data_IF_343572921063
#
_entry.id   IF_343572921063
#
_cell.length_a   1.000
_cell.length_b   1.000
_cell.length_c   1.000
_cell.angle_alpha   90.00
_cell.angle_beta   90.00
_cell.angle_gamma   90.00
#
_symmetry.space_group_name_H-M   'P 1'
#
loop_
_entity.id
_entity.type
_entity.pdbx_description
1 polymer ?
#
# COMPACT_ATOMS: atom_id res chain seq x y z
N UNK A 1 40.76 -56.16 -38.99
CA UNK A 1 41.01 -56.14 -36.98
C UNK A 1 40.65 -55.00 -36.30
N UNK A 2 40.17 -54.28 -36.14
CA UNK A 2 39.28 -53.57 -35.21
C UNK A 2 39.54 -51.90 -35.43
N UNK A 3 38.40 -51.32 -35.51
CA UNK A 3 37.01 -51.28 -34.79
C UNK A 3 37.35 -50.73 -33.29
N UNK A 4 37.09 -49.71 -32.94
CA UNK A 4 36.76 -48.82 -32.04
C UNK A 4 36.46 -47.35 -31.81
N UNK A 5 35.45 -46.68 -32.30
CA UNK A 5 34.74 -45.98 -31.49
C UNK A 5 35.29 -45.54 -29.95
N UNK A 6 35.19 -44.06 -30.11
CA UNK A 6 35.02 -43.15 -29.02
C UNK A 6 33.83 -42.05 -29.05
N UNK A 7 33.15 -41.89 -28.04
CA UNK A 7 31.85 -41.52 -27.53
C UNK A 7 32.03 -39.40 -28.00
N UNK A 8 30.67 -39.63 -28.75
CA UNK A 8 30.21 -38.22 -27.93
C UNK A 8 30.29 -37.71 -26.51
N UNK A 9 30.89 -36.88 -26.06
CA UNK A 9 30.39 -36.09 -24.33
C UNK A 9 30.52 -34.63 -24.89
N UNK A 10 28.52 -35.11 -25.02
CA UNK A 10 27.85 -33.68 -24.29
C UNK A 10 27.70 -33.23 -23.01
N UNK A 11 28.99 -32.49 -22.98
CA UNK A 11 28.65 -31.68 -21.37
C UNK A 11 27.53 -30.82 -21.46
N UNK A 12 26.34 -31.67 -20.86
CA UNK A 12 25.59 -30.60 -20.57
C UNK A 12 26.10 -29.96 -19.09
N UNK A 13 26.68 -28.88 -18.77
CA UNK A 13 27.02 -28.15 -18.14
C UNK A 13 25.32 -27.81 -17.49
N UNK A 14 24.50 -28.48 -16.55
CA UNK A 14 23.71 -27.98 -15.95
C UNK A 14 23.79 -26.54 -15.02
N UNK A 15 24.03 -25.68 -15.27
CA UNK A 15 23.53 -24.16 -14.67
C UNK A 15 23.17 -24.73 -13.52
N UNK A 16 23.48 -24.35 -12.08
CA UNK A 16 22.83 -24.58 -10.85
C UNK A 16 22.47 -22.74 -10.67
N UNK A 17 21.63 -22.50 -11.07
CA UNK A 17 21.05 -21.44 -11.11
C UNK A 17 20.79 -21.66 -9.66
N UNK A 18 21.02 -20.32 -8.63
CA UNK A 18 20.48 -20.02 -7.54
C UNK A 18 18.66 -20.17 -7.32
N UNK A 19 17.98 -21.22 -6.81
CA UNK A 19 16.69 -20.99 -6.61
C UNK A 19 16.48 -19.26 -6.35
N UNK A 20 16.01 -18.36 -6.99
CA UNK A 20 15.73 -16.68 -6.72
C UNK A 20 14.44 -17.30 -5.68
N UNK A 21 14.55 -17.11 -4.78
CA UNK A 21 13.29 -16.66 -3.32
C UNK A 21 12.39 -15.87 -4.12
N UNK A 22 11.49 -16.41 -5.11
CA UNK A 22 10.15 -15.04 -5.71
C UNK A 22 9.72 -14.91 -4.94
N UNK A 23 9.28 -13.65 -4.32
CA UNK A 23 8.67 -13.25 -3.59
C UNK A 23 7.06 -13.31 -3.63
N UNK A 24 6.44 -14.08 -2.59
CA UNK A 24 5.15 -14.03 -2.70
C UNK A 24 4.00 -13.23 -3.31
N UNK A 25 3.41 -13.47 -4.57
CA UNK A 25 2.38 -12.26 -5.33
C UNK A 25 1.05 -12.99 -4.96
N UNK A 26 0.25 -11.92 -4.34
CA UNK A 26 -1.12 -12.17 -4.13
C UNK A 26 -1.78 -11.45 -5.00
N UNK A 27 -2.59 -12.09 -5.96
CA UNK A 27 -3.50 -11.41 -6.71
C UNK A 27 -4.89 -11.58 -6.49
N UNK A 28 -5.91 -10.51 -5.86
CA UNK A 28 -7.13 -10.48 -6.10
C UNK A 28 -7.50 -9.71 -7.64
N UNK A 29 -8.91 -10.01 -7.85
CA UNK A 29 -10.15 -9.07 -8.44
C UNK A 29 -11.27 -9.63 -8.41
N UNK A 30 -12.38 -8.60 -8.49
CA UNK A 30 -13.54 -8.05 -8.21
C UNK A 30 -14.12 -7.46 -9.05
N UNK A 31 -15.23 -7.06 -9.43
CA UNK A 31 -16.52 -6.88 -10.58
C UNK A 31 -16.55 -5.36 -9.18
N UNK A 32 -17.00 -4.33 -9.70
CA UNK A 32 -17.15 -3.09 -9.02
C UNK A 32 -18.26 -2.50 -9.56
N UNK A 33 -19.16 -2.53 -9.03
CA UNK A 33 -20.75 -1.62 -9.67
C UNK A 33 -20.28 -0.49 -9.23
N UNK A 34 -21.47 0.07 -10.29
CA UNK A 34 -21.78 1.71 -10.53
C UNK A 34 -21.86 2.29 -9.29
N UNK A 35 -22.32 2.12 -7.93
CA UNK A 35 -22.83 2.67 -6.97
C UNK A 35 -21.96 1.68 -5.62
N UNK A 36 -21.21 1.06 -6.12
CA UNK A 36 -19.99 0.63 -4.73
C UNK A 36 -19.39 1.26 -4.52
N UNK A 37 -18.72 1.75 -3.10
CA UNK A 37 -17.65 1.96 -2.95
C UNK A 37 -16.16 0.74 -2.92
N UNK A 38 -15.23 1.36 -3.26
CA UNK A 38 -13.98 0.44 -2.65
C UNK A 38 -13.54 0.82 -1.15
N UNK A 39 -13.21 -0.50 -0.66
CA UNK A 39 -12.74 -0.01 0.63
C UNK A 39 -11.63 -0.88 1.18
N UNK A 40 -10.04 0.08 0.72
CA UNK A 40 -9.14 -0.83 1.13
C UNK A 40 -8.46 -0.63 2.62
N UNK A 41 -8.33 -1.67 3.56
CA UNK A 41 -7.79 -1.36 4.73
C UNK A 41 -6.54 -2.28 4.73
N UNK A 42 -5.71 -1.88 4.76
CA UNK A 42 -4.31 -2.61 4.24
C UNK A 42 -3.45 -1.94 5.61
N UNK A 43 -2.98 -2.13 6.72
CA UNK A 43 -2.19 -1.98 7.91
C UNK A 43 -0.99 -2.54 7.58
N UNK A 44 -0.83 -3.34 7.01
CA UNK A 44 0.46 -4.50 6.78
C UNK A 44 1.16 -3.86 5.47
N UNK A 45 0.55 -3.14 4.31
CA UNK A 45 1.51 -2.25 3.64
C UNK A 45 2.17 -1.50 3.86
N UNK A 46 3.32 -1.68 3.01
CA UNK A 46 4.62 -0.60 3.19
C UNK A 46 4.87 0.44 1.81
N UNK A 47 4.10 0.32 1.22
CA UNK A 47 3.87 1.01 -0.26
C UNK A 47 2.50 0.79 -0.91
N UNK A 48 1.48 1.38 -0.94
CA UNK A 48 0.49 1.18 -1.78
C UNK A 48 0.36 2.32 -3.15
N UNK A 49 0.68 1.58 -4.25
CA UNK A 49 0.22 2.22 -5.39
C UNK A 49 -1.01 2.06 -6.26
N UNK A 50 -1.66 2.76 -6.48
CA UNK A 50 -3.04 3.08 -7.11
C UNK A 50 -3.29 4.23 -8.26
N UNK A 51 -3.91 3.11 -9.12
CA UNK A 51 -4.37 3.99 -10.67
C UNK A 51 -5.55 3.69 -11.24
N UNK A 52 -6.30 4.54 -11.13
CA UNK A 52 -7.53 4.76 -11.98
C UNK A 52 -7.35 4.39 -13.70
N UNK A 53 -8.35 2.92 -13.63
CA UNK A 53 -7.97 2.31 -14.58
C UNK A 53 -9.96 2.75 -15.47
N UNK A 54 -9.82 2.36 -16.82
CA UNK A 54 -11.22 2.40 -17.59
C UNK A 54 -12.30 1.19 -17.72
N UNK A 55 -11.53 0.27 -16.96
CA UNK A 55 -12.66 -1.39 -16.52
C UNK A 55 -13.27 -0.96 -15.46
N UNK A 56 -14.42 -1.69 -14.94
CA UNK A 56 -15.28 -2.01 -13.93
C UNK A 56 -14.89 -2.95 -13.64
N UNK A 57 -13.48 -3.29 -12.86
CA UNK A 57 -12.84 -4.41 -11.98
C UNK A 57 -11.90 -3.86 -11.01
N UNK A 58 -12.16 -4.08 -9.65
CA UNK A 58 -10.78 -3.76 -8.97
C UNK A 58 -10.15 -5.00 -9.55
N UNK A 59 -8.46 -4.85 -9.30
CA UNK A 59 -7.37 -5.50 -9.43
C UNK A 59 -6.78 -5.52 -8.37
N UNK A 60 -5.78 -6.17 -7.67
CA UNK A 60 -4.90 -5.87 -6.31
C UNK A 60 -4.03 -6.90 -6.58
N UNK A 61 -2.71 -6.32 -6.51
CA UNK A 61 -1.08 -6.91 -7.06
C UNK A 61 -0.64 -6.95 -5.61
N UNK A 62 0.00 -8.09 -4.74
CA UNK A 62 0.67 -7.59 -3.37
C UNK A 62 1.95 -8.58 -3.67
N UNK A 63 2.89 -8.01 -3.82
CA UNK A 63 4.19 -8.73 -3.66
C UNK A 63 4.53 -8.41 -2.12
N UNK A 64 4.61 -9.88 -0.89
CA UNK A 64 5.00 -10.36 -0.12
C UNK A 64 6.33 -10.84 0.29
N UNK A 65 7.60 -9.78 1.25
CA UNK A 65 8.33 -10.55 1.82
C UNK A 65 8.39 -9.97 3.20
N UNK A 66 8.57 -10.80 3.93
CA UNK A 66 8.71 -11.23 5.24
C UNK A 66 9.55 -12.00 6.02
N UNK A 67 10.56 -11.76 6.17
CA UNK A 67 11.74 -12.12 6.78
C UNK A 67 12.05 -13.06 6.23
N UNK A 68 13.04 -12.42 4.93
CA UNK A 68 13.47 -13.34 4.23
C UNK A 68 12.89 -14.32 3.09
N UNK A 69 11.47 -13.94 3.04
CA UNK A 69 10.10 -14.59 2.52
C UNK A 69 9.72 -15.86 3.38
N UNK A 70 10.44 -15.87 4.31
CA UNK A 70 10.34 -17.50 5.50
C UNK A 70 8.91 -17.18 5.54
N UNK A 71 8.47 -15.93 5.81
CA UNK A 71 6.98 -15.86 7.05
C UNK A 71 5.58 -15.23 5.81
N UNK A 72 6.11 -15.30 4.90
CA UNK A 72 4.89 -14.84 3.82
C UNK A 72 3.75 -15.18 3.62
N UNK A 73 3.64 -16.33 4.04
CA UNK A 73 1.95 -16.85 4.53
C UNK A 73 1.37 -16.35 5.73
N UNK A 74 2.23 -15.51 6.46
CA UNK A 74 1.71 -14.63 7.37
C UNK A 74 0.69 -13.31 6.88
N UNK A 75 0.98 -13.15 5.80
CA UNK A 75 0.10 -12.04 5.62
C UNK A 75 -0.90 -13.05 4.72
N UNK A 76 -2.19 -12.47 5.08
CA UNK A 76 -3.65 -12.90 4.69
C UNK A 76 -4.49 -11.57 3.75
N UNK A 77 -4.85 -11.68 2.39
CA UNK A 77 -5.10 -10.53 1.85
C UNK A 77 -6.65 -11.24 1.67
N UNK A 78 -7.80 -10.48 2.40
CA UNK A 78 -9.13 -11.10 1.85
C UNK A 78 -9.78 -10.07 0.57
N UNK A 79 -10.66 -10.45 -0.03
CA UNK A 79 -11.24 -9.33 -0.42
C UNK A 79 -13.05 -9.94 -0.61
N UNK A 80 -13.80 -9.10 -0.21
CA UNK A 80 -15.56 -9.48 0.26
C UNK A 80 -15.94 -8.40 -0.65
N UNK A 81 -17.14 -8.79 -0.94
CA UNK A 81 -18.08 -7.82 -2.37
C UNK A 81 -19.39 -8.50 -1.42
N UNK A 82 -19.66 -6.80 -0.43
CA UNK A 82 -20.48 -6.63 0.10
C UNK A 82 -22.26 -5.62 -0.88
N UNK A 83 -22.92 -5.79 -0.42
CA UNK A 83 -24.29 -4.48 -0.64
C UNK A 83 -23.62 -3.19 -0.59
N UNK A 84 -23.24 -2.71 -1.45
CA UNK A 84 -22.62 -1.23 -1.41
C UNK A 84 -21.04 -0.92 -1.52
N UNK A 85 -20.34 -2.19 -0.82
CA UNK A 85 -19.02 -2.28 -1.02
C UNK A 85 -18.48 -3.52 -2.02
N UNK A 86 -17.18 -3.14 -2.25
CA UNK A 86 -15.92 -3.82 -2.48
C UNK A 86 -14.65 -3.85 -1.34
N UNK A 87 -14.49 -4.63 -0.38
CA UNK A 87 -13.60 -4.35 0.50
C UNK A 87 -12.55 -5.69 0.34
N UNK A 88 -11.06 -4.92 0.30
CA UNK A 88 -9.72 -5.30 0.44
C UNK A 88 -9.31 -5.34 2.03
N UNK A 89 -9.40 -6.25 2.63
CA UNK A 89 -8.42 -6.29 4.17
C UNK A 89 -7.27 -7.25 3.75
N UNK A 90 -5.83 -6.61 4.77
CA UNK A 90 -5.22 -7.45 5.31
C UNK A 90 -4.98 -7.10 6.39
N UNK A 91 -4.67 -8.61 7.29
CA UNK A 91 -4.14 -9.10 8.30
C UNK A 91 -2.69 -10.05 8.35
N UNK A 92 -2.45 -10.46 9.57
CA UNK A 92 -1.03 -11.11 9.97
C UNK A 92 -2.20 -12.03 10.51
N UNK A 93 -1.40 -13.48 10.17
CA UNK A 93 -1.89 -14.59 11.06
C UNK A 93 -0.58 -14.41 12.29
N UNK A 94 -0.93 -14.10 13.36
CA UNK A 94 0.19 -13.96 14.41
C UNK A 94 0.85 -15.51 14.66
N UNK A 95 -0.05 -16.64 14.88
CA UNK A 95 0.54 -18.00 15.04
C UNK A 95 2.01 -18.21 14.06
N UNK A 96 1.34 -18.07 13.13
CA UNK A 96 2.94 -18.09 12.13
C UNK A 96 3.87 -17.06 12.14
N UNK A 97 3.41 -15.62 12.28
CA UNK A 97 4.47 -14.54 13.20
C UNK A 97 5.56 -14.64 14.29
N UNK A 98 4.70 -15.71 15.14
CA UNK A 98 5.56 -16.23 16.47
C UNK A 98 6.76 -17.18 16.49
N UNK A 99 6.75 -17.90 15.44
CA UNK A 99 7.68 -18.64 15.00
C UNK A 99 8.82 -18.15 13.90
N UNK A 100 9.03 -16.79 13.97
CA UNK A 100 9.88 -15.79 13.57
C UNK A 100 11.02 -16.02 14.32
N UNK A 101 12.24 -16.00 13.91
CA UNK A 101 13.71 -15.71 14.62
C UNK A 101 14.17 -14.55 14.56
N UNK A 102 14.79 -14.42 15.33
CA UNK A 102 15.74 -12.85 15.33
C UNK A 102 16.22 -13.06 13.78
N UNK A 103 17.19 -14.11 14.10
CA UNK A 103 18.03 -14.14 13.29
C UNK A 103 17.36 -14.26 11.53
N UNK A 104 16.12 -14.22 11.65
CA UNK A 104 15.14 -14.06 10.08
C UNK A 104 14.90 -12.54 9.40
N UNK A 105 15.24 -11.15 10.53
CA UNK A 105 15.35 -10.01 10.22
C UNK A 105 16.31 -9.82 10.33
N UNK A 106 17.71 -9.75 9.93
CA UNK A 106 19.38 -9.11 10.50
C UNK A 106 19.12 -7.41 10.44
N UNK A 107 19.64 -6.73 11.22
CA UNK A 107 19.78 -5.65 11.66
C UNK A 107 19.46 -4.40 10.37
N UNK A 108 19.50 -4.74 9.44
CA UNK A 108 19.22 -3.77 8.00
C UNK A 108 18.07 -2.73 8.33
N UNK A 109 17.42 -2.42 8.80
CA UNK A 109 16.54 -1.28 9.20
C UNK A 109 15.23 -2.01 8.89
N UNK A 110 14.29 -1.46 10.14
CA UNK A 110 12.53 -2.05 9.37
C UNK A 110 12.06 -3.24 10.30
N UNK A 111 12.64 -3.54 11.76
CA UNK A 111 12.00 -4.50 12.04
C UNK A 111 11.23 -4.13 13.32
N UNK A 112 10.27 -4.50 13.40
CA UNK A 112 9.33 -4.80 14.83
C UNK A 112 9.82 -5.56 15.86
N UNK A 113 9.93 -5.17 17.17
CA UNK A 113 10.42 -6.04 17.81
C UNK A 113 8.66 -6.46 18.83
N UNK A 114 8.57 -7.50 18.78
CA UNK A 114 6.88 -7.70 19.91
C UNK A 114 7.75 -8.69 20.63
N UNK A 115 7.55 -7.68 21.98
CA UNK A 115 7.92 -8.94 23.43
C UNK A 115 6.79 -9.32 23.78
N UNK A 116 6.24 -10.64 23.37
CA UNK A 116 5.30 -11.18 24.32
C UNK A 116 5.74 -11.46 25.81
N UNK A 117 4.74 -10.47 26.73
CA UNK A 117 4.55 -10.27 28.02
C UNK A 117 4.69 -11.53 28.96
N UNK A 118 4.98 -13.03 28.63
CA UNK A 118 4.76 -13.80 29.70
C UNK A 118 6.31 -13.50 30.24
N UNK A 119 6.07 -13.53 31.87
CA UNK A 119 6.90 -13.66 32.95
C UNK A 119 7.75 -14.96 33.13
N UNK A 120 8.01 -15.64 31.58
CA UNK A 120 9.03 -16.88 31.73
C UNK A 120 9.96 -16.89 31.06
N UNK A 121 11.03 -16.04 30.82
CA UNK A 121 12.26 -16.05 29.98
C UNK A 121 11.57 -15.12 28.29
N UNK A 122 11.89 -14.20 27.70
CA UNK A 122 12.16 -13.44 27.22
C UNK A 122 12.39 -14.43 25.65
N UNK A 123 11.32 -15.04 24.91
CA UNK A 123 11.55 -14.69 23.33
C UNK A 123 10.77 -13.65 22.55
N UNK A 124 11.47 -12.71 22.37
CA UNK A 124 10.58 -11.46 21.64
C UNK A 124 10.93 -11.86 20.29
N UNK A 125 10.22 -11.84 19.27
CA UNK A 125 9.91 -12.32 17.71
C UNK A 125 10.57 -10.91 17.35
N UNK A 126 11.24 -11.09 16.20
CA UNK A 126 11.22 -10.07 15.31
C UNK A 126 10.36 -10.04 13.68
N UNK A 127 10.09 -9.45 13.47
CA UNK A 127 9.36 -9.01 12.13
C UNK A 127 9.77 -8.05 10.99
N UNK A 128 10.49 -8.52 10.19
CA UNK A 128 10.94 -7.44 9.23
C UNK A 128 9.78 -7.56 7.51
N UNK A 129 9.09 -6.69 7.69
CA UNK A 129 8.34 -6.58 6.36
C UNK A 129 7.86 -5.61 5.26
N UNK A 130 7.89 -6.30 4.10
CA UNK A 130 8.08 -5.15 2.79
C UNK A 130 7.09 -6.08 2.40
N UNK A 131 5.71 -5.11 2.13
CA UNK A 131 4.84 -5.59 1.18
C UNK A 131 3.98 -4.56 0.64
N UNK A 132 4.22 -4.25 -0.91
CA UNK A 132 4.03 -3.81 -1.70
C UNK A 132 2.96 -4.20 -2.71
N UNK A 133 1.75 -3.15 -2.51
CA UNK A 133 0.33 -2.85 -3.00
C UNK A 133 0.10 -2.11 -4.45
N UNK A 134 -0.07 -2.83 -5.55
CA UNK A 134 -0.65 -1.81 -6.63
C UNK A 134 -1.78 -2.30 -6.78
N UNK A 135 -2.69 -1.42 -7.13
CA UNK A 135 -4.64 -1.16 -7.33
C UNK A 135 -4.65 -0.76 -8.24
N UNK A 136 -5.11 -1.48 -8.96
CA UNK A 136 -6.48 -0.59 -10.36
C UNK A 136 -8.16 -0.52 -9.75
N UNK A 137 -8.11 0.42 -9.45
CA UNK A 137 -9.83 0.48 -9.53
C UNK A 137 -10.20 1.39 -10.65
N UNK A 138 -11.74 1.19 -10.99
CA UNK A 138 -12.75 1.96 -11.85
C UNK A 138 -12.26 3.25 -11.63
N UNK A 139 -12.04 4.57 -12.17
CA UNK A 139 -11.41 5.91 -12.28
C UNK A 139 -12.29 6.59 -11.40
N UNK A 140 -13.46 6.58 -11.61
CA UNK A 140 -14.70 7.10 -10.93
C UNK A 140 -15.38 6.97 -9.72
N UNK A 141 -14.48 5.70 -8.83
CA UNK A 141 -14.85 4.89 -8.30
C UNK A 141 -15.16 6.03 -6.44
N UNK A 142 -15.95 5.83 -5.78
CA UNK A 142 -15.25 6.03 -4.40
C UNK A 142 -14.69 5.43 -3.95
N UNK A 143 -13.57 6.15 -3.30
CA UNK A 143 -12.51 5.30 -2.90
C UNK A 143 -12.35 5.71 -1.23
N UNK A 144 -12.19 4.42 -0.62
CA UNK A 144 -10.93 4.95 0.87
C UNK A 144 -10.26 3.75 1.00
N UNK A 145 -9.15 4.57 1.48
CA UNK A 145 -7.99 3.37 1.69
C UNK A 145 -7.01 4.67 3.22
N UNK A 146 -6.88 3.26 3.49
CA UNK A 146 -6.29 3.24 5.18
C UNK A 146 -5.03 2.16 5.25
N UNK A 147 -4.21 2.94 6.15
CA UNK A 147 -2.78 2.05 6.22
C UNK A 147 -1.97 2.50 7.55
N UNK A 148 -1.52 2.25 8.25
CA UNK A 148 -0.34 2.10 9.31
C UNK A 148 0.86 2.57 9.03
N UNK A 149 1.45 2.09 8.13
CA UNK A 149 2.78 2.42 7.70
C UNK A 149 2.92 2.36 6.48
N UNK A 150 2.37 2.30 5.87
CA UNK A 150 2.39 2.51 4.40
C UNK A 150 2.19 3.96 3.92
N UNK A 151 3.23 3.94 2.64
CA UNK A 151 3.13 5.12 1.54
C UNK A 151 1.94 5.00 0.87
N UNK A 152 1.35 5.97 0.56
CA UNK A 152 0.01 5.53 -0.55
C UNK A 152 0.32 6.99 -1.22
N UNK A 153 0.24 5.95 -3.02
CA UNK A 153 0.03 6.92 -4.20
C UNK A 153 -1.06 6.86 -4.93
N UNK A 154 -1.63 7.94 -5.70
CA UNK A 154 -2.94 7.89 -6.41
C UNK A 154 -2.70 8.84 -7.42
N UNK A 155 -2.87 7.80 -8.61
CA UNK A 155 -3.31 8.44 -9.87
C UNK A 155 -4.48 8.33 -10.65
N UNK A 156 -4.78 9.43 -11.47
CA UNK A 156 -6.11 8.64 -12.53
C UNK A 156 -7.19 8.63 -12.01
N UNK A 157 -7.39 9.06 -10.65
CA UNK A 157 -8.90 9.06 -10.02
C UNK A 157 -9.47 9.98 -10.05
N UNK A 158 -11.05 10.19 -10.57
CA UNK A 158 -12.09 10.80 -10.60
C UNK A 158 -13.64 10.72 -9.82
N UNK A 159 -13.17 10.02 -8.83
CA UNK A 159 -14.39 9.87 -7.75
C UNK A 159 -13.72 10.47 -6.30
N UNK A 160 -14.78 10.59 -5.58
CA UNK A 160 -14.70 10.43 -4.64
C UNK A 160 -13.45 9.79 -3.75
N UNK A 161 -12.47 10.62 -2.93
CA UNK A 161 -11.20 9.89 -2.79
C UNK A 161 -11.37 10.33 -0.73
N UNK A 162 -11.02 9.19 -0.07
CA UNK A 162 -10.40 9.18 1.01
C UNK A 162 -9.15 8.46 1.10
N UNK A 163 -8.29 8.91 1.85
CA UNK A 163 -7.08 8.58 1.70
C UNK A 163 -5.87 8.67 3.09
N UNK A 164 -5.79 7.97 3.95
CA UNK A 164 -5.29 8.36 5.40
C UNK A 164 -4.03 6.76 6.01
N UNK A 165 -3.00 7.46 6.20
CA UNK A 165 -1.76 6.81 6.88
C UNK A 165 -1.66 7.22 8.11
N UNK A 166 -1.03 6.51 8.29
CA UNK A 166 -0.42 6.68 10.43
C UNK A 166 0.82 7.45 9.95
N UNK A 167 1.54 6.67 9.75
CA UNK A 167 3.37 6.66 9.48
C UNK A 167 3.78 6.15 8.34
N UNK A 168 2.96 7.34 6.96
CA UNK A 168 3.58 7.49 5.02
C UNK A 168 2.83 8.51 5.04
N UNK A 169 3.44 8.96 3.97
CA UNK A 169 2.49 9.74 3.23
C UNK A 169 1.71 9.39 2.46
N UNK A 170 0.93 10.88 2.19
CA UNK A 170 -0.23 10.13 0.98
C UNK A 170 -0.21 11.27 0.28
N UNK A 171 0.12 10.78 -1.22
CA UNK A 171 0.71 11.36 -2.50
C UNK A 171 -0.70 11.57 -3.59
N UNK A 172 -1.48 12.49 -3.91
CA UNK A 172 -2.52 12.00 -4.65
C UNK A 172 -2.34 13.15 -6.06
N UNK A 173 -1.95 12.51 -6.87
CA UNK A 173 -2.08 13.22 -8.03
C UNK A 173 -3.23 13.40 -9.01
N UNK A 174 -3.70 14.86 -9.19
CA UNK A 174 -5.44 14.86 -9.65
C UNK A 174 -5.50 16.07 -11.19
N UNK A 175 -6.37 15.92 -11.53
CA UNK A 175 -5.88 16.92 -12.98
C UNK A 175 -6.71 18.07 -12.73
N UNK A 176 -6.02 18.82 -12.74
CA UNK A 176 -6.05 20.80 -12.80
C UNK A 176 -7.71 20.85 -13.43
N UNK A 177 -8.18 19.94 -14.52
CA UNK A 177 -9.31 20.05 -15.30
C UNK A 177 -10.84 19.82 -14.49
N UNK A 178 -10.60 18.88 -13.50
CA UNK A 178 -10.98 18.32 -12.62
C UNK A 178 -11.34 19.00 -11.03
N UNK A 179 -12.73 19.53 -11.65
CA UNK A 179 -12.91 19.83 -9.43
C UNK A 179 -12.93 19.34 -8.76
N UNK A 180 -13.08 19.94 -7.55
CA UNK A 180 -12.53 18.91 -6.47
C UNK A 180 -13.19 19.76 -4.97
N UNK A 181 -13.94 19.56 -3.94
CA UNK A 181 -13.64 19.85 -2.97
C UNK A 181 -12.63 19.26 -2.10
N UNK A 182 -11.91 19.59 -1.51
CA UNK A 182 -10.59 19.42 -0.80
C UNK A 182 -10.79 19.46 1.13
N UNK A 183 -10.11 18.51 1.43
CA UNK A 183 -9.50 18.19 3.01
C UNK A 183 -8.53 17.54 3.15
N UNK A 184 -7.27 18.51 3.94
CA UNK A 184 -6.14 17.54 4.18
C UNK A 184 -6.13 17.72 5.97
N UNK A 185 -5.38 17.37 6.27
CA UNK A 185 -4.70 16.81 7.72
C UNK A 185 -3.26 16.53 7.50
N UNK A 186 -2.61 16.75 8.58
CA UNK A 186 -1.80 16.44 9.44
C UNK A 186 -1.42 16.60 10.62
N UNK A 187 -0.46 16.08 11.53
CA UNK A 187 -0.03 16.54 12.62
C UNK A 187 1.12 16.70 12.80
N UNK A 188 1.96 15.59 12.53
CA UNK A 188 3.51 15.69 12.32
C UNK A 188 3.60 15.98 10.69
N UNK A 189 3.97 16.57 9.68
CA UNK A 189 4.40 16.67 8.72
C UNK A 189 3.59 17.93 8.13
N UNK A 190 3.64 18.45 6.77
CA UNK A 190 2.89 19.69 6.01
C UNK A 190 2.60 19.23 4.99
N UNK A 191 1.23 19.68 4.49
CA UNK A 191 0.75 19.94 3.15
C UNK A 191 1.46 20.70 2.13
N UNK A 192 1.20 20.35 1.16
CA UNK A 192 1.84 20.92 -0.08
C UNK A 192 0.95 20.32 -1.54
N UNK A 193 0.67 21.81 -2.29
CA UNK A 193 0.14 21.52 -3.65
C UNK A 193 0.85 22.64 -4.35
N UNK A 194 0.72 22.26 -5.74
CA UNK A 194 1.04 22.99 -6.89
C UNK A 194 -0.65 23.31 -7.50
N UNK A 195 -2.05 23.14 -6.87
CA UNK A 195 -3.24 23.04 -7.52
C UNK A 195 -3.82 24.56 -6.82
N UNK A 196 -4.15 25.37 -7.82
CA UNK A 196 -4.98 26.70 -7.16
C UNK A 196 -6.11 26.69 -6.63
N UNK A 197 -6.17 25.94 -5.25
CA UNK A 197 -7.06 25.73 -4.60
C UNK A 197 -7.73 27.10 -3.65
N UNK A 198 -8.77 27.74 -3.46
CA UNK A 198 -8.97 28.88 -3.03
C UNK A 198 -9.78 27.73 -1.51
N UNK A 199 -8.71 28.17 -0.29
CA UNK A 199 -9.04 27.58 0.89
C UNK A 199 -10.16 28.63 2.03
N UNK A 200 -10.65 28.09 2.30
CA UNK A 200 -11.96 28.40 3.47
C UNK A 200 -11.47 28.89 4.59
N UNK A 201 -10.68 28.03 5.59
CA UNK A 201 -10.43 28.14 6.75
C UNK A 201 -8.51 28.21 7.18
N UNK A 202 -7.97 28.19 6.08
CA UNK A 202 -6.76 28.31 6.14
C UNK A 202 -6.03 29.38 7.37
N UNK A 203 -5.75 28.98 8.56
CA UNK A 203 -4.69 30.25 9.13
C UNK A 203 -3.73 30.61 9.14
N UNK A 204 -3.63 32.18 9.42
CA UNK A 204 -2.26 32.56 9.19
C UNK A 204 -0.99 31.75 10.45
N UNK A 205 0.04 31.69 10.43
CA UNK A 205 1.30 31.41 11.00
C UNK A 205 0.64 29.51 11.36
N UNK A 206 1.87 29.09 11.85
CA UNK A 206 1.94 27.57 11.95
C UNK A 206 1.05 27.19 13.42
N UNK A 207 0.43 26.82 13.01
CA UNK A 207 -0.47 26.12 14.20
C UNK A 207 -0.36 25.56 15.50
N UNK A 208 -0.18 25.32 16.61
CA UNK A 208 0.56 24.21 17.36
C UNK A 208 0.01 22.55 17.18
N UNK A 209 -1.19 22.63 16.93
CA UNK A 209 -1.26 20.77 16.67
C UNK A 209 -1.87 20.85 15.25
N UNK A 210 -1.98 20.19 14.42
CA UNK A 210 -2.46 19.87 13.54
C UNK A 210 -4.21 20.22 12.80
N UNK A 211 -4.39 20.88 11.91
CA UNK A 211 -5.87 20.71 11.71
C UNK A 211 -6.50 20.76 10.65
N UNK A 212 -7.29 20.40 10.26
CA UNK A 212 -8.02 20.01 8.72
C UNK A 212 -8.13 21.33 8.10
N UNK A 213 -7.50 21.64 7.04
CA UNK A 213 -7.54 22.74 5.92
C UNK A 213 -8.31 22.32 4.79
N UNK A 214 -9.61 22.76 4.55
CA UNK A 214 -10.16 22.82 3.39
C UNK A 214 -10.21 23.60 2.38
N UNK A 215 -10.58 23.24 1.35
CA UNK A 215 -10.57 24.26 -0.11
C UNK A 215 -11.55 23.93 -1.10
N UNK A 216 -11.90 24.66 -1.91
CA UNK A 216 -12.19 24.25 -3.73
C UNK A 216 -11.35 24.37 -4.74
N UNK A 217 -11.12 23.31 -5.46
CA UNK A 217 -10.11 23.29 -6.60
C UNK A 217 -11.41 23.39 -7.95
N UNK A 218 -11.28 24.48 -8.46
CA UNK A 218 -11.92 25.05 -9.62
C UNK A 218 -13.66 24.80 -9.26
N UNK A 219 -14.39 24.36 -10.34
CA UNK A 219 -16.18 24.32 -10.07
C UNK A 219 -16.25 23.14 -9.24
N UNK A 220 -17.15 22.44 -8.84
CA UNK A 220 -18.21 21.73 -8.10
C UNK A 220 -17.37 20.20 -8.38
N UNK A 221 -17.18 19.32 -7.74
CA UNK A 221 -16.60 18.23 -7.87
C UNK A 221 -17.39 17.33 -6.75
N UNK A 222 -15.79 15.97 -6.47
CA UNK A 222 -16.25 15.00 -5.41
C UNK A 222 -15.48 15.85 -4.51
N UNK A 223 -15.62 15.15 -3.11
CA UNK A 223 -14.69 15.33 -1.83
C UNK A 223 -13.32 14.34 -2.45
N UNK A 224 -12.21 14.77 -2.07
CA UNK A 224 -11.17 14.39 -1.62
C UNK A 224 -10.54 15.03 0.05
N UNK A 225 -10.37 13.84 0.64
CA UNK A 225 -9.83 13.60 2.07
C UNK A 225 -8.74 12.76 2.15
N UNK A 226 -7.59 13.92 2.18
CA UNK A 226 -5.82 13.15 2.40
C UNK A 226 -5.82 13.52 4.06
N UNK A 227 -5.08 12.04 4.47
CA UNK A 227 -4.65 12.18 5.54
C UNK A 227 -3.47 11.46 6.26
N UNK A 228 -2.38 11.92 6.85
CA UNK A 228 -1.19 11.66 7.38
C UNK A 228 -1.07 11.97 8.80
N UNK A 229 -0.76 10.90 9.50
CA UNK A 229 -0.26 11.35 10.95
C UNK A 229 0.88 12.03 11.32
N UNK A 230 1.59 11.42 10.98
CA UNK A 230 3.16 11.28 11.05
C UNK A 230 4.23 11.19 9.49
N UNK A 231 3.43 12.20 8.80
CA UNK A 231 4.12 12.52 7.32
C UNK A 231 3.38 13.60 6.78
N UNK A 232 3.74 13.71 5.71
CA UNK A 232 3.23 14.72 4.81
C UNK A 232 2.31 14.04 4.08
N UNK A 233 1.16 15.45 3.73
CA UNK A 233 0.43 15.19 2.37
C UNK A 233 0.48 15.80 1.21
N UNK A 234 0.61 15.69 0.22
CA UNK A 234 0.61 16.06 -1.45
C UNK A 234 -0.67 15.84 -1.80
N UNK A 235 -0.86 16.80 -2.73
CA UNK A 235 -1.98 16.74 -3.77
C UNK A 235 -1.67 17.93 -4.81
N UNK A 236 -1.14 17.07 -6.05
CA UNK A 236 -0.49 17.89 -7.45
C UNK A 236 -0.90 17.67 -8.54
N UNK A 237 -0.82 18.43 -9.14
CA UNK A 237 -0.89 18.60 -11.14
C UNK A 237 -0.56 17.35 -11.21
N UNK A 238 -1.27 16.30 -12.06
CA UNK A 238 -1.11 15.62 -13.16
C UNK A 238 -0.15 16.18 -14.11
N UNK A 239 1.02 15.70 -14.30
CA UNK A 239 2.26 15.76 -15.23
C UNK A 239 1.31 15.22 -16.55
#
# INVERSE_FOLDING_TARGET
MKLLRLLLSLCVALLLLPAAHAQKIIEKTAPVGSQQQVVLELPQATSIKIRGGSGQQLRVRAAVTINQNKLNDALQLSLRTEQGRVLVQSAYDEALLRTSQASDCPDSGHGVWHTDGDNNGQRGYRICSNVEVEIEVPAGVALRVSTISGNIEATGLSGPLEAKSISGYVDVTWPAAQGAQVAFQTITGEVYTDQDIAFTNRKDGVPMVGYEVRGALGKAGPLVRLESISNDVYFRKRK
#
